data_IF_195395145967
#
_entry.id   IF_195395145967
#
_cell.length_a   1.000
_cell.length_b   1.000
_cell.length_c   1.000
_cell.angle_alpha   90.00
_cell.angle_beta   90.00
_cell.angle_gamma   90.00
#
_symmetry.space_group_name_H-M   'P 1'
#
loop_
_entity.id
_entity.type
_entity.pdbx_description
1 polymer ?
#
# COMPACT_ATOMS: atom_id res chain seq x y z
N UNK A 1 56.62 5.21 54.83
CA UNK A 1 56.47 3.90 54.03
C UNK A 1 55.72 3.03 53.65
N UNK A 2 54.21 3.68 53.32
CA UNK A 2 53.26 3.12 53.30
C UNK A 2 52.15 3.22 52.79
N UNK A 3 52.82 4.31 51.17
CA UNK A 3 51.82 4.54 50.55
C UNK A 3 51.51 3.27 49.09
N UNK A 4 52.24 2.39 49.07
CA UNK A 4 52.34 1.94 47.78
C UNK A 4 51.31 0.85 47.48
N UNK A 5 51.01 0.27 48.40
CA UNK A 5 49.73 -0.95 48.26
C UNK A 5 48.62 -0.48 47.94
N UNK A 6 47.90 0.95 47.98
CA UNK A 6 46.68 1.62 47.60
C UNK A 6 46.88 1.79 46.48
N UNK A 7 47.48 1.98 45.98
CA UNK A 7 47.64 2.47 44.30
C UNK A 7 47.48 1.57 43.25
N UNK A 8 48.06 0.08 43.77
CA UNK A 8 48.20 -0.58 43.48
C UNK A 8 46.36 -1.76 43.10
N UNK A 9 46.00 -1.37 43.76
CA UNK A 9 44.55 -1.57 44.39
C UNK A 9 43.85 -0.63 43.32
N UNK A 10 43.37 0.02 43.23
CA UNK A 10 42.88 1.38 42.48
C UNK A 10 43.19 0.57 41.08
N UNK A 11 44.23 0.30 40.88
CA UNK A 11 44.87 0.47 39.01
C UNK A 11 44.37 -1.10 38.63
N UNK A 12 43.87 -2.22 39.94
CA UNK A 12 43.41 -3.23 39.12
C UNK A 12 41.80 -3.40 38.77
N UNK A 13 41.17 -2.47 39.90
CA UNK A 13 40.07 -2.14 39.72
C UNK A 13 39.08 -1.54 38.47
N UNK A 14 40.27 -0.47 38.17
CA UNK A 14 39.86 0.07 36.64
C UNK A 14 39.97 -0.57 35.50
N UNK A 15 40.70 -1.87 35.36
CA UNK A 15 40.52 -2.76 34.20
C UNK A 15 39.87 -3.49 34.23
N UNK A 16 39.18 -4.19 35.55
CA UNK A 16 37.40 -4.70 35.20
C UNK A 16 36.42 -3.96 34.51
N UNK A 17 36.12 -2.60 34.54
CA UNK A 17 34.78 -1.96 33.38
C UNK A 17 35.51 -1.64 32.15
N UNK A 18 36.00 -2.67 31.15
CA UNK A 18 36.04 -2.58 30.15
C UNK A 18 34.73 -2.58 29.24
N UNK A 19 34.14 -1.62 28.57
CA UNK A 19 32.81 -0.94 28.27
C UNK A 19 32.61 -2.43 26.93
N UNK A 20 32.05 -3.75 27.38
CA UNK A 20 31.57 -4.07 26.47
C UNK A 20 30.92 -3.75 25.81
N UNK A 21 31.08 -3.65 24.71
CA UNK A 21 30.90 -2.82 23.26
C UNK A 21 30.13 -3.71 22.25
N UNK A 22 28.88 -4.27 22.62
CA UNK A 22 28.07 -5.24 21.92
C UNK A 22 27.88 -4.51 20.20
N UNK A 23 28.33 -4.89 19.76
CA UNK A 23 28.10 -4.47 18.11
C UNK A 23 27.19 -5.10 17.70
N UNK A 24 25.71 -4.07 18.46
CA UNK A 24 24.35 -4.45 17.26
C UNK A 24 24.70 -4.20 15.83
N UNK A 25 25.03 -5.52 15.40
CA UNK A 25 25.19 -5.96 13.89
C UNK A 25 22.91 -5.44 13.68
N UNK A 26 22.82 -4.42 13.12
CA UNK A 26 21.85 -4.15 13.15
C UNK A 26 21.82 -5.10 11.56
N UNK A 27 20.76 -5.95 11.28
CA UNK A 27 20.46 -6.85 9.94
C UNK A 27 19.54 -5.89 9.28
N UNK A 28 20.07 -5.03 8.20
CA UNK A 28 19.48 -4.00 7.27
C UNK A 28 18.68 -5.19 6.92
N UNK A 29 17.82 -5.21 7.05
CA UNK A 29 16.03 -6.04 6.75
C UNK A 29 16.12 -4.83 5.88
N UNK A 30 15.58 -5.16 4.15
CA UNK A 30 15.81 -4.20 3.21
C UNK A 30 14.51 -3.43 3.66
N UNK A 31 14.58 -2.27 3.85
CA UNK A 31 13.42 -1.20 3.38
C UNK A 31 13.17 -1.07 1.89
N UNK A 32 12.31 -1.16 1.90
CA UNK A 32 11.81 -0.99 0.25
C UNK A 32 12.10 0.55 -0.20
N UNK A 33 13.39 0.21 -1.23
CA UNK A 33 13.93 1.26 -1.64
C UNK A 33 13.54 2.45 -2.33
N UNK A 34 13.27 3.40 -1.98
CA UNK A 34 12.00 4.32 -2.49
C UNK A 34 13.50 5.06 -3.07
N UNK A 35 14.27 4.81 -4.44
CA UNK A 35 14.58 5.84 -5.08
C UNK A 35 14.71 6.60 -5.27
N UNK A 36 14.54 8.10 -4.70
CA UNK A 36 13.83 9.38 -4.12
C UNK A 36 14.88 10.09 -5.86
N UNK A 37 14.54 9.42 -6.61
CA UNK A 37 15.04 10.56 -7.84
C UNK A 37 13.87 11.90 -8.17
N UNK A 38 14.69 13.09 -7.93
CA UNK A 38 14.50 14.11 -8.12
C UNK A 38 13.06 14.17 -9.26
N UNK A 39 11.92 14.42 -8.39
CA UNK A 39 10.94 14.85 -9.56
C UNK A 39 9.83 13.80 -10.11
N UNK A 40 10.60 12.75 -9.91
CA UNK A 40 10.08 11.58 -10.44
C UNK A 40 8.92 10.94 -9.69
N UNK A 41 7.83 10.45 -9.99
CA UNK A 41 6.82 9.47 -9.31
C UNK A 41 7.58 8.18 -8.41
N UNK A 42 6.91 8.00 -7.44
CA UNK A 42 7.97 7.21 -6.29
C UNK A 42 7.73 6.18 -7.12
N UNK A 43 8.67 5.16 -6.71
CA UNK A 43 8.76 3.87 -7.75
C UNK A 43 9.35 3.02 -6.73
N UNK A 44 8.31 1.93 -6.39
CA UNK A 44 8.08 0.57 -5.28
C UNK A 44 8.89 -0.43 -6.00
N UNK A 45 9.88 -1.10 -5.32
CA UNK A 45 10.61 -1.96 -5.54
C UNK A 45 10.08 -3.37 -4.45
N UNK A 46 9.60 -4.31 -5.05
CA UNK A 46 9.05 -5.64 -3.86
C UNK A 46 9.79 -6.81 -5.02
N UNK A 47 11.09 -6.89 -5.37
CA UNK A 47 11.62 -8.73 -6.44
C UNK A 47 12.84 -8.45 -5.65
N UNK A 48 12.34 -9.76 -5.11
CA UNK A 48 13.61 -10.53 -4.55
C UNK A 48 14.63 -10.16 -5.75
N UNK A 49 15.84 -10.58 -5.21
CA UNK A 49 17.16 -10.99 -6.45
C UNK A 49 17.10 -12.26 -7.28
N UNK A 50 16.92 -11.97 -8.37
CA UNK A 50 17.00 -13.42 -9.40
C UNK A 50 15.90 -13.45 -10.30
N UNK A 51 14.69 -12.95 -9.64
CA UNK A 51 13.51 -13.16 -10.07
C UNK A 51 12.57 -12.05 -11.09
N UNK A 52 12.19 -12.87 -12.36
CA UNK A 52 11.92 -11.53 -13.76
C UNK A 52 10.94 -10.75 -12.94
N UNK A 53 11.47 -9.40 -13.14
CA UNK A 53 9.69 -7.95 -12.46
C UNK A 53 9.45 -7.88 -13.79
N UNK A 54 8.44 -6.80 -13.81
CA UNK A 54 7.19 -6.03 -14.57
C UNK A 54 7.51 -5.17 -13.47
N UNK A 55 6.87 -4.08 -14.41
CA UNK A 55 6.36 -2.78 -13.82
C UNK A 55 5.44 -2.48 -14.16
N UNK A 56 4.28 -2.11 -13.05
CA UNK A 56 3.00 -1.61 -13.03
C UNK A 56 2.68 -0.08 -12.57
N UNK A 57 1.46 0.57 -12.83
CA UNK A 57 1.06 1.56 -12.46
C UNK A 57 0.07 1.44 -11.23
N UNK A 58 -0.08 2.05 -10.56
CA UNK A 58 -0.97 2.07 -9.74
C UNK A 58 -1.64 3.29 -9.42
N UNK A 59 -2.96 3.80 -9.38
CA UNK A 59 -3.60 5.27 -9.21
C UNK A 59 -4.78 4.88 -8.72
N UNK A 60 -5.43 6.23 -8.20
CA UNK A 60 -6.36 6.52 -7.33
C UNK A 60 -6.43 6.38 -6.32
N UNK A 61 -7.73 5.87 -5.33
CA UNK A 61 -8.29 6.31 -4.16
C UNK A 61 -7.56 4.80 -3.90
N UNK A 62 -5.97 5.04 -3.50
CA UNK A 62 -4.96 3.73 -3.02
C UNK A 62 -4.40 4.75 -2.02
N UNK A 63 -3.60 3.36 -0.58
CA UNK A 63 -2.63 4.45 0.15
C UNK A 63 -1.11 4.62 -0.35
N UNK A 64 -1.04 4.35 -1.30
CA UNK A 64 0.49 4.07 -1.91
C UNK A 64 0.50 4.26 -3.28
N UNK A 65 -0.18 5.20 -4.17
CA UNK A 65 -0.07 5.36 -5.73
C UNK A 65 1.37 5.65 -6.00
N UNK A 66 1.35 4.94 -7.17
CA UNK A 66 2.73 5.41 -8.10
C UNK A 66 3.00 3.98 -8.75
N UNK A 67 4.50 4.22 -9.38
CA UNK A 67 4.94 2.74 -10.24
C UNK A 67 5.50 1.89 -9.01
N UNK A 68 4.99 1.09 -9.45
CA UNK A 68 5.84 -0.70 -8.78
C UNK A 68 6.25 -1.81 -9.70
N UNK A 69 7.65 -2.11 -8.77
CA UNK A 69 7.99 -3.00 -9.91
C UNK A 69 8.22 -4.08 -8.95
N UNK A 70 7.40 -5.02 -9.93
CA UNK A 70 7.05 -6.50 -8.54
C UNK A 70 7.39 -7.98 -9.35
N UNK A 71 7.26 -8.96 -9.22
CA UNK A 71 7.50 -10.02 -9.93
C UNK A 71 6.50 -10.24 -10.91
N UNK A 72 6.67 -11.02 -11.67
CA UNK A 72 5.43 -11.58 -13.04
C UNK A 72 4.44 -12.45 -12.47
N UNK A 73 4.83 -12.84 -11.51
CA UNK A 73 3.66 -13.59 -10.46
C UNK A 73 2.29 -13.26 -10.01
N UNK A 74 2.82 -12.26 -9.53
CA UNK A 74 2.01 -11.10 -8.90
C UNK A 74 0.53 -11.54 -9.21
N UNK A 75 -0.51 -11.82 -8.54
CA UNK A 75 -1.65 -11.46 -8.42
C UNK A 75 -2.22 -10.04 -8.63
N UNK A 76 -3.65 -9.30 -9.14
CA UNK A 76 -3.59 -7.94 -8.93
C UNK A 76 -3.67 -7.42 -7.84
N UNK A 77 -4.44 -8.55 -6.52
CA UNK A 77 -4.80 -8.51 -5.07
C UNK A 77 -3.70 -8.23 -4.86
N UNK A 78 -2.17 -8.94 -4.70
CA UNK A 78 -1.20 -9.51 -4.34
C UNK A 78 -0.27 -7.29 -4.65
N UNK A 79 -0.86 -6.86 -5.79
CA UNK A 79 -0.53 -5.47 -6.26
C UNK A 79 -1.11 -4.87 -5.15
N UNK A 80 -2.39 -5.31 -5.31
CA UNK A 80 -3.09 -3.99 -4.18
C UNK A 80 -2.75 -3.96 -2.78
N UNK A 81 -2.09 -5.19 -2.51
CA UNK A 81 -1.79 -5.44 -0.98
C UNK A 81 -0.37 -4.96 -0.46
N UNK A 82 0.60 -4.98 -1.54
CA UNK A 82 2.07 -4.11 -1.25
C UNK A 82 1.73 -2.35 -1.53
N UNK A 83 0.76 -2.15 -2.44
CA UNK A 83 -0.05 -0.77 -2.74
C UNK A 83 -0.43 -0.27 -1.16
N UNK A 84 -0.77 -0.92 -0.18
CA UNK A 84 -1.36 -0.71 1.21
C UNK A 84 -3.30 -0.82 1.18
N UNK A 85 -3.38 -1.21 -0.13
CA UNK A 85 -4.92 -1.23 -0.47
C UNK A 85 -5.37 0.23 -0.33
N UNK A 86 -7.05 0.07 -0.88
CA UNK A 86 -7.61 1.31 -0.72
C UNK A 86 -7.97 2.03 0.04
N UNK A 87 -8.06 3.61 -0.15
CA UNK A 87 -8.31 4.33 0.88
C UNK A 87 -10.16 4.28 1.04
N UNK A 88 -10.78 3.60 1.95
CA UNK A 88 -12.23 3.92 2.07
C UNK A 88 -12.10 4.68 3.13
N UNK A 89 -13.14 5.66 3.41
CA UNK A 89 -13.80 6.84 4.10
C UNK A 89 -14.58 5.91 4.38
N UNK A 90 -15.10 6.35 5.82
CA UNK A 90 -17.06 6.61 6.25
C UNK A 90 -17.47 8.07 5.82
N UNK A 91 -18.10 8.69 4.79
CA UNK A 91 -18.68 9.66 4.98
C UNK A 91 -19.34 10.64 6.43
N UNK A 92 -19.35 11.76 6.52
CA UNK A 92 -20.07 11.89 7.82
C UNK A 92 -21.41 11.55 7.77
N UNK A 93 -21.77 11.06 6.91
CA UNK A 93 -23.72 10.43 7.04
C UNK A 93 -23.21 8.88 7.19
N UNK A 94 -22.59 8.25 7.18
CA UNK A 94 -22.30 7.10 7.38
C UNK A 94 -22.75 5.87 6.09
N UNK A 95 -22.32 6.58 5.03
CA UNK A 95 -22.55 5.75 4.03
C UNK A 95 -21.65 4.82 3.64
N UNK A 96 -21.99 3.97 3.06
CA UNK A 96 -20.97 2.79 3.16
C UNK A 96 -20.40 2.73 1.28
N UNK A 97 -18.82 2.97 1.46
CA UNK A 97 -18.28 3.41 0.29
C UNK A 97 -17.38 1.98 -0.36
N UNK A 98 -18.07 2.21 -1.29
CA UNK A 98 -16.90 0.66 -2.20
C UNK A 98 -16.02 1.07 -3.19
N UNK A 99 -15.10 0.21 -3.35
CA UNK A 99 -13.93 0.15 -3.85
C UNK A 99 -14.41 -0.77 -5.54
N UNK A 100 -14.11 0.05 -6.39
CA UNK A 100 -14.18 -0.21 -7.59
C UNK A 100 -12.45 -0.53 -8.35
N UNK A 101 -12.23 -1.73 -8.95
CA UNK A 101 -11.09 -1.81 -8.79
C UNK A 101 -11.09 -1.93 -11.01
N UNK A 102 -10.14 -1.31 -11.58
CA UNK A 102 -9.87 -1.19 -13.04
C UNK A 102 -8.68 -1.67 -13.16
N UNK A 103 -8.11 -2.52 -14.47
CA UNK A 103 -7.18 -2.66 -14.78
C UNK A 103 -7.08 -2.32 -16.34
N UNK A 104 -5.85 -1.52 -16.65
CA UNK A 104 -6.47 -0.75 -18.15
C UNK A 104 -4.92 -1.12 -18.78
N UNK A 105 -4.78 -1.66 -19.96
CA UNK A 105 -3.56 -1.33 -20.76
C UNK A 105 -3.47 -0.99 -22.32
N UNK A 106 -2.46 -0.71 -22.43
CA UNK A 106 -2.21 0.25 -23.64
C UNK A 106 -2.07 -0.82 -24.46
N UNK A 107 -3.02 -0.22 -26.12
CA UNK A 107 -3.61 -1.26 -26.94
C UNK A 107 -3.43 -0.10 -28.28
N UNK A 108 -3.43 -0.42 -29.30
CA UNK A 108 -3.30 0.02 -30.72
C UNK A 108 -3.74 1.40 -31.06
N UNK A 109 -5.02 1.61 -30.41
CA UNK A 109 -5.84 2.70 -30.32
C UNK A 109 -5.98 4.02 -29.35
N UNK A 110 -5.48 3.48 -28.35
CA UNK A 110 -4.93 4.29 -26.78
C UNK A 110 -5.26 3.22 -25.73
N UNK A 111 -5.74 3.49 -24.50
CA UNK A 111 -5.63 2.76 -23.34
C UNK A 111 -7.41 1.78 -23.40
N UNK A 112 -7.31 0.43 -23.33
CA UNK A 112 -8.33 -0.38 -23.54
C UNK A 112 -8.65 -1.23 -22.40
N UNK A 113 -9.94 -0.58 -21.05
CA UNK A 113 -9.86 -1.50 -20.36
C UNK A 113 -9.99 -2.69 -20.27
N UNK A 114 -9.13 -3.53 -19.41
CA UNK A 114 -9.88 -5.14 -19.71
C UNK A 114 -10.24 -5.97 -18.57
N UNK A 115 -10.82 -5.30 -17.44
CA UNK A 115 -11.44 -5.36 -16.41
C UNK A 115 -12.00 -4.09 -14.96
N UNK A 116 -12.70 -4.53 -14.78
CA UNK A 116 -13.62 -3.82 -13.65
C UNK A 116 -14.78 -4.13 -12.86
N UNK A 117 -14.78 -4.47 -11.95
CA UNK A 117 -15.39 -4.93 -10.70
C UNK A 117 -14.93 -4.10 -9.53
N UNK A 118 -16.29 -4.88 -8.82
CA UNK A 118 -16.02 -4.50 -7.38
C UNK A 118 -14.73 -5.13 -6.41
N UNK A 119 -14.02 -4.48 -5.47
CA UNK A 119 -13.10 -4.68 -4.73
C UNK A 119 -13.83 -6.56 -4.55
N UNK A 120 -14.90 -5.65 -3.21
CA UNK A 120 -15.29 -6.79 -2.74
C UNK A 120 -15.51 -8.57 -3.06
N UNK A 121 -15.89 -8.22 -4.90
CA UNK A 121 -16.19 -9.16 -5.99
C UNK A 121 -15.05 -10.22 -6.07
N UNK A 122 -14.39 -9.38 -6.24
CA UNK A 122 -12.30 -9.62 -6.42
C UNK A 122 -12.47 -10.38 -5.02
N UNK A 123 -12.34 -10.17 -4.28
CA UNK A 123 -12.09 -10.62 -2.89
C UNK A 123 -12.99 -11.91 -2.51
N UNK A 124 -13.87 -12.64 -2.76
CA UNK A 124 -14.91 -13.41 -2.83
C UNK A 124 -14.61 -14.84 -3.79
N UNK A 125 -13.74 -13.81 -4.87
CA UNK A 125 -13.76 -14.88 -6.09
C UNK A 125 -14.51 -14.86 -6.98
N UNK A 126 -15.91 -14.17 -7.23
CA UNK A 126 -16.77 -13.86 -8.00
C UNK A 126 -16.90 -13.12 -9.00
N UNK A 127 -15.69 -12.60 -9.09
CA UNK A 127 -14.83 -11.61 -10.17
C UNK A 127 -13.42 -12.05 -10.04
N UNK A 128 -13.38 -12.78 -11.58
CA UNK A 128 -11.76 -13.40 -11.48
C UNK A 128 -11.11 -12.34 -12.75
N UNK A 129 -10.09 -11.53 -12.14
CA UNK A 129 -9.34 -10.70 -12.39
C UNK A 129 -7.76 -11.18 -13.90
N UNK A 130 -8.08 -10.81 -15.01
CA UNK A 130 -7.48 -11.06 -15.53
C UNK A 130 -5.59 -11.12 -15.28
N UNK A 131 -4.67 -11.74 -15.49
CA UNK A 131 -3.30 -11.44 -15.07
C UNK A 131 -2.82 -10.22 -15.29
N UNK A 132 -2.22 -9.53 -14.59
CA UNK A 132 -1.07 -8.53 -14.29
C UNK A 132 -0.14 -8.50 -15.67
N UNK A 133 0.42 -7.65 -16.81
CA UNK A 133 1.00 -7.39 -17.40
C UNK A 133 2.10 -6.08 -17.36
N UNK A 134 3.32 -6.38 -18.20
CA UNK A 134 4.24 -4.99 -17.90
C UNK A 134 3.39 -3.32 -18.35
N UNK A 135 3.39 -2.61 -17.84
CA UNK A 135 2.66 -1.62 -18.59
C UNK A 135 1.73 -1.27 -18.19
N UNK A 136 0.88 -2.61 -17.37
CA UNK A 136 -0.60 -2.59 -16.64
C UNK A 136 -0.75 -0.83 -16.10
N UNK A 137 -2.10 -0.74 -16.20
CA UNK A 137 -2.32 0.74 -14.83
C UNK A 137 -3.64 -0.16 -14.10
N UNK A 138 -3.54 -0.19 -12.80
CA UNK A 138 -4.22 -0.24 -12.21
C UNK A 138 -4.63 0.76 -11.66
N UNK A 139 -6.04 0.96 -11.46
CA UNK A 139 -6.62 1.96 -10.63
C UNK A 139 -7.66 1.54 -10.05
N UNK A 140 -8.11 1.99 -8.46
CA UNK A 140 -9.19 1.99 -7.48
C UNK A 140 -9.46 3.31 -7.90
N UNK A 141 -11.19 3.53 -7.80
CA UNK A 141 -12.12 4.13 -7.41
C UNK A 141 -13.14 3.92 -6.43
N UNK A 142 -13.50 4.89 -5.35
CA UNK A 142 -14.32 4.62 -4.40
C UNK A 142 -15.07 5.13 -4.74
N UNK A 143 -16.56 4.71 -4.79
CA UNK A 143 -17.82 5.24 -4.91
C UNK A 143 -18.84 5.21 -3.78
N UNK A 144 -19.74 6.49 -3.41
CA UNK A 144 -20.74 6.26 -2.06
C UNK A 144 -22.00 5.49 -2.64
N UNK A 145 -22.53 4.68 -2.09
CA UNK A 145 -23.73 4.12 -2.46
C UNK A 145 -24.59 4.71 -1.93
N UNK A 146 -25.10 5.82 -2.61
CA UNK A 146 -26.21 6.38 -2.28
C UNK A 146 -27.62 5.85 -1.41
N UNK A 147 -27.59 5.67 -0.54
CA UNK A 147 -28.99 4.67 0.08
C UNK A 147 -30.03 5.62 0.49
N UNK A 148 -30.88 5.32 -1.03
CA UNK A 148 -32.64 5.92 -0.95
C UNK A 148 -33.40 5.24 0.21
N UNK A 149 -33.57 6.54 1.10
CA UNK A 149 -34.25 5.72 2.16
C UNK A 149 -35.76 6.38 1.91
N UNK A 150 -36.27 5.12 2.39
CA UNK A 150 -38.03 5.34 2.22
C UNK A 150 -38.57 6.64 2.64
N UNK A 151 -37.57 7.06 3.95
CA UNK A 151 -38.57 8.27 4.30
C UNK A 151 -38.26 9.63 3.27
N UNK A 152 -37.06 9.87 2.19
CA UNK A 152 -37.35 10.71 1.08
C UNK A 152 -37.95 10.43 -0.28
N UNK A 153 -38.45 9.57 -0.36
CA UNK A 153 -39.42 9.47 -1.17
C UNK A 153 -40.97 9.64 -0.30
N UNK A 154 -41.64 9.54 0.72
CA UNK A 154 -42.50 10.04 0.96
C UNK A 154 -42.73 11.33 1.35
N UNK A 155 -41.06 12.24 1.74
CA UNK A 155 -41.65 13.97 1.55
C UNK A 155 -41.63 14.45 0.51
N UNK A 156 -41.22 13.80 -0.87
CA UNK A 156 -41.61 14.17 -2.21
C UNK A 156 -43.67 13.94 -2.41
N UNK A 157 -43.74 12.97 -1.60
CA UNK A 157 -45.06 12.61 -1.49
C UNK A 157 -46.32 13.55 -1.00
N UNK A 158 -45.60 14.53 -0.05
CA UNK A 158 -46.04 15.02 0.94
C UNK A 158 -46.59 16.57 0.41
N UNK A 159 -45.27 17.02 -0.31
CA UNK A 159 -45.21 18.59 -1.05
C UNK A 159 -46.11 18.40 -1.81
N UNK A 160 -46.64 17.38 -2.93
CA UNK A 160 -47.44 17.30 -4.41
C UNK A 160 -49.58 17.73 -3.88
N UNK A 161 -48.97 17.04 -2.67
CA UNK A 161 -50.80 16.73 -1.82
C UNK A 161 -51.08 18.36 -1.55
N UNK A 162 -50.49 19.14 -0.98
CA UNK A 162 -50.23 20.89 -1.06
C UNK A 162 -50.96 21.82 -2.07
N UNK A 163 -50.97 21.55 -3.31
CA UNK A 163 -51.28 22.37 -4.26
C UNK A 163 -52.96 22.08 -4.47
#
# INVERSE_FOLDING_TARGET
MLLIPALRRVLLVCALLAPFTVSQAFAQGGTPGIDGGTGLAAVYSYVPPGVPAMEIDVWGAIRQPGRYRVPRTMSLLDVLSVAGGPVIGTDEEGRTQEAIVRLSREGANGRDLLFEAQLADVERGSAIPPPVTEDDILSVQVRVRARLYWRDVLSVTTSVAAL
#
